data_IF_804087815769
#
_entry.id   IF_804087815769
#
_cell.length_a   1.000
_cell.length_b   1.000
_cell.length_c   1.000
_cell.angle_alpha   90.00
_cell.angle_beta   90.00
_cell.angle_gamma   90.00
#
_symmetry.space_group_name_H-M   'P 1'
#
loop_
_entity.id
_entity.type
_entity.pdbx_description
1 polymer ?
#
# COMPACT_ATOMS: atom_id res chain seq x y z
N UNK A 1 -19.15 3.43 20.91
CA UNK A 1 -18.69 4.52 22.16
C UNK A 1 -17.47 5.42 21.13
N UNK A 2 -16.27 4.69 21.43
CA UNK A 2 -15.07 5.62 20.45
C UNK A 2 -15.69 5.53 19.23
N UNK A 3 -15.88 4.76 18.03
CA UNK A 3 -16.05 5.06 17.12
C UNK A 3 -17.08 6.17 17.02
N UNK A 4 -18.78 6.19 17.66
CA UNK A 4 -18.70 7.44 17.37
C UNK A 4 -18.77 8.87 18.11
N UNK A 5 -17.96 8.79 18.80
CA UNK A 5 -17.42 10.30 19.77
C UNK A 5 -16.53 10.51 18.47
N UNK A 6 -15.52 9.41 17.46
CA UNK A 6 -14.32 9.84 17.06
C UNK A 6 -15.20 10.32 15.41
N UNK A 7 -16.68 10.50 15.16
CA UNK A 7 -16.64 10.47 14.29
C UNK A 7 -17.96 11.57 14.79
N UNK A 8 -17.65 12.36 15.96
CA UNK A 8 -18.83 13.69 16.06
C UNK A 8 -20.11 13.47 16.36
N UNK A 9 -20.52 11.89 16.43
CA UNK A 9 -22.12 11.54 16.27
C UNK A 9 -22.29 11.68 18.05
N UNK A 10 -21.75 11.80 18.86
CA UNK A 10 -21.98 12.09 20.88
C UNK A 10 -22.33 13.46 21.20
N UNK A 11 -22.10 14.20 20.37
CA UNK A 11 -22.38 15.73 20.97
C UNK A 11 -21.29 16.39 20.01
N UNK A 12 -21.48 18.11 20.25
CA UNK A 12 -20.53 18.96 19.84
C UNK A 12 -20.05 19.91 20.68
N UNK A 13 -20.19 19.35 21.88
CA UNK A 13 -19.17 20.10 23.33
C UNK A 13 -17.64 20.38 22.89
N UNK A 14 -17.09 20.89 23.39
CA UNK A 14 -15.53 21.62 23.37
C UNK A 14 -14.95 20.50 23.86
N UNK A 15 -15.13 19.48 24.37
CA UNK A 15 -14.52 17.93 24.76
C UNK A 15 -14.78 17.15 23.83
N UNK A 16 -15.95 17.17 23.19
CA UNK A 16 -15.91 16.23 21.77
C UNK A 16 -15.29 16.61 20.69
N UNK A 17 -15.50 18.21 20.13
CA UNK A 17 -14.27 18.61 19.37
C UNK A 17 -13.12 18.39 19.61
N UNK A 18 -12.26 18.77 20.37
CA UNK A 18 -11.28 18.14 21.62
C UNK A 18 -10.81 17.05 21.00
N UNK A 19 -11.49 16.01 21.25
CA UNK A 19 -11.64 14.55 21.28
C UNK A 19 -11.14 14.52 19.83
N UNK A 20 -12.22 14.78 18.52
CA UNK A 20 -12.51 14.26 17.12
C UNK A 20 -11.14 14.80 16.49
N UNK A 21 -10.92 16.19 16.79
CA UNK A 21 -9.42 16.81 16.67
C UNK A 21 -8.57 16.39 16.80
N UNK A 22 -7.83 15.47 18.15
CA UNK A 22 -6.78 15.04 18.43
C UNK A 22 -7.05 13.61 17.95
N UNK A 23 -7.99 12.90 17.90
CA UNK A 23 -8.01 11.46 17.60
C UNK A 23 -7.63 11.52 15.66
N UNK A 24 -8.07 12.60 14.74
CA UNK A 24 -8.05 12.36 14.15
C UNK A 24 -6.14 12.81 13.76
N UNK A 25 -5.75 13.85 14.43
CA UNK A 25 -4.53 14.13 14.50
C UNK A 25 -3.24 12.61 14.63
N UNK A 26 -3.59 11.98 15.68
CA UNK A 26 -2.96 10.38 16.15
C UNK A 26 -3.50 9.35 14.73
N UNK A 27 -4.31 9.86 14.22
CA UNK A 27 -4.94 8.48 13.51
C UNK A 27 -4.39 8.08 12.16
N UNK A 28 -3.95 9.49 11.73
CA UNK A 28 -3.13 9.84 10.59
C UNK A 28 -1.51 9.19 11.00
N UNK A 29 -1.00 9.71 11.68
CA UNK A 29 0.65 8.92 12.41
C UNK A 29 0.30 7.52 12.42
N UNK A 30 -0.45 7.26 13.15
CA UNK A 30 -0.98 5.57 13.54
C UNK A 30 -0.76 4.88 12.12
N UNK A 31 -1.79 5.45 11.09
CA UNK A 31 -1.43 4.44 9.93
C UNK A 31 -0.16 4.34 9.36
N UNK A 32 -0.04 6.31 9.07
CA UNK A 32 1.34 5.60 8.52
C UNK A 32 2.64 4.97 8.87
N UNK A 33 2.45 4.92 10.42
CA UNK A 33 3.57 3.73 11.41
C UNK A 33 2.84 2.02 10.94
N UNK A 34 1.80 2.19 11.31
CA UNK A 34 1.56 0.84 11.34
C UNK A 34 1.33 -0.01 10.01
N UNK A 35 0.77 0.72 9.71
CA UNK A 35 0.40 0.11 7.71
C UNK A 35 1.67 0.70 7.03
N UNK A 36 1.91 1.62 6.46
CA UNK A 36 3.03 1.88 5.32
C UNK A 36 4.24 1.75 5.60
N UNK A 37 4.91 1.68 6.87
CA UNK A 37 5.93 1.97 7.75
C UNK A 37 6.24 -0.06 7.95
N UNK A 38 5.40 -0.42 8.66
CA UNK A 38 5.37 -1.63 9.35
C UNK A 38 4.71 -3.03 8.17
N UNK A 39 3.26 -2.62 8.03
CA UNK A 39 2.85 -4.16 7.42
C UNK A 39 3.15 -4.15 6.21
N UNK A 40 3.51 -3.45 5.38
CA UNK A 40 3.40 -3.47 3.95
C UNK A 40 5.04 -4.33 3.75
N UNK A 41 6.03 -4.00 4.43
CA UNK A 41 7.32 -4.70 4.56
C UNK A 41 6.50 -6.63 5.01
N UNK A 42 5.63 -6.45 5.63
CA UNK A 42 5.32 -8.03 6.47
C UNK A 42 4.28 -8.85 5.55
N UNK A 43 3.27 -7.97 4.97
CA UNK A 43 2.62 -8.20 3.75
C UNK A 43 3.35 -8.35 2.27
N UNK A 44 3.86 -8.96 1.96
CA UNK A 44 4.64 -9.41 0.65
C UNK A 44 4.22 -9.75 -0.83
N UNK A 45 2.84 -10.78 -0.65
CA UNK A 45 2.77 -11.30 -1.87
C UNK A 45 2.57 -10.68 -3.21
N UNK A 46 2.66 -9.14 -3.35
CA UNK A 46 2.94 -8.49 -4.40
C UNK A 46 3.42 -7.22 -4.28
N UNK A 47 4.80 -6.70 -4.17
CA UNK A 47 5.28 -5.30 -2.70
C UNK A 47 4.77 -4.11 -3.91
N UNK A 48 4.74 -4.44 -5.50
CA UNK A 48 3.67 -3.27 -6.42
C UNK A 48 2.98 -2.64 -5.89
N UNK A 49 2.02 -3.52 -4.78
CA UNK A 49 0.64 -3.05 -4.87
C UNK A 49 0.74 -2.51 -3.44
N UNK A 50 2.15 -2.81 -2.58
CA UNK A 50 2.58 -2.28 -1.13
C UNK A 50 2.73 -0.84 -1.18
N UNK A 51 2.44 0.00 -1.52
CA UNK A 51 2.68 1.82 -1.57
C UNK A 51 2.05 3.06 -0.99
N UNK A 52 2.46 3.75 -0.68
CA UNK A 52 1.79 5.03 -0.16
C UNK A 52 -0.11 5.25 -0.69
N UNK A 53 -0.65 5.28 0.52
CA UNK A 53 -2.32 5.53 -0.19
C UNK A 53 -2.87 4.02 -1.01
N UNK A 54 -2.35 3.12 -0.99
CA UNK A 54 -2.90 2.15 -1.73
C UNK A 54 -3.30 0.96 -0.98
N UNK A 55 -3.53 -0.15 -0.92
CA UNK A 55 -4.20 -1.53 -0.47
C UNK A 55 -3.65 -2.35 -0.94
N UNK A 56 -2.89 -3.40 -0.61
CA UNK A 56 -1.82 -4.44 -0.95
C UNK A 56 -3.27 -5.76 -0.89
N UNK A 57 -4.13 -5.62 -0.02
CA UNK A 57 -5.44 -6.75 0.13
C UNK A 57 -6.26 -6.54 -1.54
N UNK A 58 -5.98 -5.73 -2.71
CA UNK A 58 -7.02 -5.20 -3.38
C UNK A 58 -5.73 -4.70 -4.68
N UNK A 59 -4.74 -5.96 -5.46
CA UNK A 59 -3.83 -5.11 -5.89
C UNK A 59 -4.17 -5.21 -7.49
N UNK A 60 -5.26 -5.43 -7.91
CA UNK A 60 -5.94 -4.91 -9.18
C UNK A 60 -7.21 -4.15 -9.23
N UNK A 61 -7.67 -3.53 -10.18
CA UNK A 61 -8.15 -2.82 -10.07
C UNK A 61 -9.47 -3.22 -11.93
N UNK A 62 -10.61 -3.41 -11.92
CA UNK A 62 -10.88 -3.26 -13.38
C UNK A 62 -11.10 -2.18 -14.32
N UNK A 63 -11.05 -2.32 -15.38
CA UNK A 63 -11.38 -0.93 -16.23
C UNK A 63 -12.99 -0.21 -15.78
N UNK A 64 -13.64 -1.03 -15.16
CA UNK A 64 -14.95 -0.70 -15.22
C UNK A 64 -14.65 0.51 -13.35
N UNK A 65 -14.06 -0.09 -12.54
CA UNK A 65 -13.33 0.82 -11.39
C UNK A 65 -12.85 1.95 -11.56
N UNK A 66 -11.86 1.52 -12.35
CA UNK A 66 -10.64 2.53 -13.11
C UNK A 66 -11.80 3.83 -13.29
N UNK A 67 -12.30 3.59 -14.59
CA UNK A 67 -13.15 4.60 -14.96
C UNK A 67 -14.18 5.85 -14.40
N UNK A 68 -14.73 4.89 -13.25
CA UNK A 68 -16.12 5.18 -12.25
C UNK A 68 -15.10 6.12 -11.72
N UNK A 69 -13.90 5.57 -10.84
CA UNK A 69 -12.32 6.88 -10.61
C UNK A 69 -12.35 7.84 -11.12
N UNK A 70 -12.04 7.87 -12.25
CA UNK A 70 -11.52 8.84 -13.23
C UNK A 70 -12.73 9.98 -13.45
N UNK A 71 -13.83 9.52 -13.57
CA UNK A 71 -15.06 10.66 -13.54
C UNK A 71 -15.53 10.74 -12.67
N UNK A 72 -15.71 10.25 -11.44
CA UNK A 72 -15.41 10.82 -9.83
C UNK A 72 -14.42 12.11 -9.91
N UNK A 73 -13.45 11.55 -10.48
CA UNK A 73 -11.87 12.56 -10.00
C UNK A 73 -12.52 14.13 -11.06
N UNK A 74 -12.38 13.76 -12.30
CA UNK A 74 -13.07 14.71 -13.09
C UNK A 74 -13.78 15.57 -12.59
N UNK A 75 -15.05 15.09 -12.07
CA UNK A 75 -16.13 15.96 -11.23
C UNK A 75 -16.09 16.52 -10.48
N UNK A 76 -15.29 15.95 -9.24
CA UNK A 76 -15.55 16.72 -7.99
C UNK A 76 -14.05 17.37 -7.63
N UNK A 77 -13.04 17.01 -8.63
CA UNK A 77 -11.08 17.40 -8.42
C UNK A 77 -11.15 17.88 -9.70
N UNK A 78 -11.55 18.60 -10.07
CA UNK A 78 -10.52 18.85 -11.79
C UNK A 78 -9.32 19.39 -11.67
N UNK A 79 -9.10 19.56 -10.85
CA UNK A 79 -7.55 20.62 -10.83
C UNK A 79 -6.38 19.36 -10.04
N UNK A 80 -7.20 18.44 -9.54
CA UNK A 80 -5.96 17.87 -8.55
C UNK A 80 -5.19 17.17 -9.83
N UNK A 81 -3.85 16.61 -8.88
CA UNK A 81 -2.71 16.42 -9.46
C UNK A 81 -3.14 14.26 -9.38
N UNK A 82 -2.17 13.64 -10.70
CA UNK A 82 -2.43 12.72 -10.36
C UNK A 82 -0.50 12.10 -10.63
N UNK A 83 -0.45 11.47 -9.64
CA UNK A 83 1.39 11.43 -9.37
C UNK A 83 1.74 9.72 -8.91
N UNK A 84 2.40 9.65 -10.26
CA UNK A 84 3.29 7.60 -9.58
C UNK A 84 4.61 7.82 -9.27
N UNK A 85 5.00 8.47 -8.35
CA UNK A 85 6.79 8.89 -8.24
C UNK A 85 6.66 10.25 -7.07
N UNK A 86 6.85 9.94 -5.77
CA UNK A 86 7.30 11.19 -4.98
C UNK A 86 8.76 10.68 -4.46
N UNK A 87 9.10 11.77 -3.71
CA UNK A 87 10.21 11.19 -2.61
C UNK A 87 9.83 10.46 -1.76
N UNK A 88 8.09 10.51 -1.60
CA UNK A 88 7.70 9.58 -0.12
C UNK A 88 7.58 7.97 -0.69
N UNK A 89 7.31 7.89 -2.07
CA UNK A 89 7.35 6.40 -2.18
C UNK A 89 7.79 5.41 -2.12
N UNK A 90 7.36 4.55 -1.94
CA UNK A 90 8.15 3.29 -1.02
C UNK A 90 9.21 2.53 -2.26
N UNK A 91 8.38 2.67 -3.41
CA UNK A 91 8.99 2.19 -5.52
C UNK A 91 8.64 3.49 -5.80
N UNK A 92 10.02 3.63 -7.20
CA UNK A 92 9.33 4.39 -8.31
C UNK A 92 8.30 3.81 -9.31
N UNK A 93 7.49 4.03 -9.94
CA UNK A 93 6.29 3.78 -10.94
C UNK A 93 7.03 2.69 -12.19
N UNK A 94 8.04 2.88 -12.23
CA UNK A 94 8.97 1.82 -13.06
C UNK A 94 9.08 0.78 -12.55
N UNK A 95 9.71 0.84 -11.34
CA UNK A 95 9.55 -0.88 -10.33
C UNK A 95 8.85 -1.17 -10.25
N UNK A 96 7.73 -0.33 -10.04
CA UNK A 96 6.37 -1.27 -9.08
C UNK A 96 5.67 -1.83 -10.66
N UNK A 97 5.66 -1.15 -12.52
CA UNK A 97 4.88 -1.59 -13.03
C UNK A 97 6.07 -2.97 -13.52
N UNK A 98 7.40 -3.11 -13.47
CA UNK A 98 8.42 -4.32 -13.73
C UNK A 98 7.26 -5.50 -12.66
N UNK A 99 7.55 -5.12 -11.36
CA UNK A 99 7.07 -6.14 -10.47
C UNK A 99 5.75 -6.69 -10.52
N UNK A 100 4.54 -5.85 -11.19
CA UNK A 100 3.52 -5.72 -11.14
C UNK A 100 2.77 -7.75 -12.30
N UNK A 101 3.95 -7.28 -13.46
CA UNK A 101 4.21 -8.41 -14.65
C UNK A 101 4.31 -9.84 -13.96
N UNK A 102 5.18 -10.01 -12.32
CA UNK A 102 5.70 -10.99 -12.23
C UNK A 102 4.08 -11.96 -11.86
N UNK A 103 2.86 -11.28 -11.28
CA UNK A 103 1.81 -11.37 -11.46
C UNK A 103 0.92 -12.51 -12.55
N UNK A 104 1.36 -11.73 -13.60
CA UNK A 104 1.30 -12.89 -14.92
C UNK A 104 1.79 -14.14 -14.97
N UNK A 105 2.90 -14.59 -14.52
CA UNK A 105 3.57 -15.74 -14.64
C UNK A 105 4.43 -16.65 -13.01
N UNK A 106 2.80 -16.26 -11.94
CA UNK A 106 3.38 -16.78 -10.64
C UNK A 106 3.87 -17.91 -10.84
N UNK A 107 3.58 -19.11 -11.50
CA UNK A 107 4.64 -20.50 -11.18
C UNK A 107 5.98 -19.92 -11.64
N UNK A 108 6.34 -19.86 -12.46
CA UNK A 108 7.25 -19.26 -13.33
C UNK A 108 8.35 -18.32 -12.49
N UNK A 109 7.71 -17.40 -11.58
CA UNK A 109 8.17 -16.32 -10.83
C UNK A 109 8.64 -17.31 -9.69
N UNK A 110 7.91 -18.02 -9.06
CA UNK A 110 7.96 -19.02 -7.50
C UNK A 110 9.47 -20.42 -7.75
N UNK A 111 9.29 -20.59 -9.18
CA UNK A 111 10.46 -21.83 -9.33
C UNK A 111 11.78 -20.88 -9.39
N UNK A 112 11.80 -19.68 -10.22
CA UNK A 112 12.69 -19.04 -10.31
C UNK A 112 13.36 -18.39 -9.19
N UNK A 113 12.67 -17.87 -7.66
CA UNK A 113 12.97 -18.09 -6.36
C UNK A 113 13.61 -18.58 -5.51
N UNK A 114 12.55 -20.19 -6.13
CA UNK A 114 13.86 -21.56 -5.34
C UNK A 114 14.91 -21.82 -6.25
N UNK A 115 15.07 -21.46 -7.21
CA UNK A 115 16.76 -21.73 -7.81
C UNK A 115 17.31 -20.76 -7.02
N UNK A 116 17.21 -19.28 -7.32
CA UNK A 116 17.93 -18.11 -6.95
C UNK A 116 18.06 -18.26 -5.28
N UNK A 117 17.64 -18.40 -4.46
CA UNK A 117 17.75 -18.83 -3.08
C UNK A 117 18.40 -19.91 -2.72
N UNK A 118 18.73 -21.42 -3.37
CA UNK A 118 19.49 -22.47 -3.36
C UNK A 118 20.42 -21.75 -4.07
N UNK A 119 20.92 -21.23 -4.53
CA UNK A 119 21.95 -20.42 -5.69
C UNK A 119 22.91 -19.43 -4.67
N UNK A 120 22.26 -19.17 -3.28
CA UNK A 120 22.28 -17.53 -2.75
C UNK A 120 23.48 -18.68 -1.52
N UNK A 121 24.52 -18.24 -1.45
CA UNK A 121 25.32 -18.86 -0.35
C UNK A 121 24.74 -18.30 0.92
N UNK A 122 24.27 -17.09 1.07
CA UNK A 122 23.60 -16.38 2.30
C UNK A 122 22.27 -16.70 1.88
N UNK A 123 21.52 -17.54 3.02
CA UNK A 123 20.41 -17.66 3.60
C UNK A 123 19.95 -16.30 4.23
N UNK A 124 18.41 -16.37 3.65
CA UNK A 124 17.47 -14.99 3.80
C UNK A 124 16.98 -15.46 5.56
N UNK A 125 17.07 -14.10 6.41
CA UNK A 125 16.42 -14.57 7.32
C UNK A 125 15.13 -15.82 7.78
N UNK A 126 13.80 -14.87 6.79
CA UNK A 126 13.20 -15.76 6.47
C UNK A 126 12.50 -15.78 4.90
N UNK A 127 11.72 -16.59 4.73
CA UNK A 127 10.95 -16.76 3.17
C UNK A 127 10.43 -15.47 2.98
N UNK A 128 9.91 -15.15 3.61
CA UNK A 128 9.02 -13.78 3.05
C UNK A 128 10.17 -12.84 2.58
N UNK A 129 10.79 -12.60 3.42
CA UNK A 129 12.09 -11.24 3.16
C UNK A 129 13.23 -11.71 1.75
N UNK A 130 13.09 -13.04 1.68
CA UNK A 130 13.55 -13.59 0.17
C UNK A 130 12.59 -13.00 -0.46
N UNK A 131 11.50 -13.53 -0.30
CA UNK A 131 10.32 -13.52 -1.87
C UNK A 131 10.42 -11.38 -1.92
N UNK A 132 10.48 -11.13 -0.81
CA UNK A 132 10.58 -9.90 -1.10
C UNK A 132 11.29 -8.84 -2.00
N UNK A 133 12.83 -9.61 -1.50
CA UNK A 133 14.16 -8.98 -2.07
C UNK A 133 14.21 -9.57 -3.93
N UNK A 134 13.88 -10.58 -3.72
CA UNK A 134 13.87 -11.38 -5.07
C UNK A 134 12.71 -10.58 -5.75
N UNK A 135 11.89 -9.76 -5.70
CA UNK A 135 10.88 -8.77 -6.22
C UNK A 135 11.11 -7.79 -6.76
N UNK A 136 12.33 -7.03 -5.59
CA UNK A 136 12.92 -5.69 -5.42
C UNK A 136 14.12 -6.05 -6.72
N UNK A 137 14.79 -7.00 -6.26
CA UNK A 137 15.70 -7.15 -7.82
C UNK A 137 15.54 -7.18 -8.90
N UNK A 138 14.42 -8.10 -9.80
CA UNK A 138 14.05 -8.63 -10.56
C UNK A 138 12.74 -7.59 -11.05
#
# INVERSE_FOLDING_TARGET
VVRDLALGRLGDGEEQAAFCARFAQTASALHAKSVEDTAFYRYVPLVSAAEVGGDPGRPAVSPEEFHAFAARIARDRPTTGTVLTTHDTKRSADVRARIAVLSQCPERWAALVTELTAMTGVAAPDPQLAWAAWQSAY
#
